data_IF_275766494934
#
_entry.id   IF_275766494934
#
_cell.length_a   1.000
_cell.length_b   1.000
_cell.length_c   1.000
_cell.angle_alpha   90.00
_cell.angle_beta   90.00
_cell.angle_gamma   90.00
#
_symmetry.space_group_name_H-M   'P 1'
#
loop_
_entity.id
_entity.type
_entity.pdbx_description
1 polymer ?
#
# COMPACT_ATOMS: atom_id res chain seq x y z
N UNK A 1 24.48 -13.75 66.79
CA UNK A 1 24.56 -14.39 65.55
C UNK A 1 24.40 -13.56 64.07
N UNK A 2 25.41 -13.17 63.34
CA UNK A 2 25.43 -11.88 62.05
C UNK A 2 24.56 -12.51 60.98
N UNK A 3 23.21 -12.11 60.78
CA UNK A 3 22.93 -13.03 59.46
C UNK A 3 24.03 -12.48 58.39
N UNK A 4 23.79 -13.42 57.77
CA UNK A 4 24.30 -13.82 56.14
C UNK A 4 23.98 -12.81 55.06
N UNK A 5 25.13 -11.90 55.23
CA UNK A 5 24.98 -10.97 53.73
C UNK A 5 24.68 -11.47 52.35
N UNK A 6 23.09 -11.56 52.04
CA UNK A 6 22.66 -11.49 50.68
C UNK A 6 23.57 -11.44 49.83
N UNK A 7 24.57 -12.53 49.24
CA UNK A 7 25.06 -11.80 47.51
C UNK A 7 23.84 -11.32 47.04
N UNK A 8 25.06 -10.26 46.49
CA UNK A 8 24.52 -9.23 45.36
C UNK A 8 24.03 -9.94 44.35
N UNK A 9 22.74 -9.82 43.80
CA UNK A 9 22.14 -10.70 42.34
C UNK A 9 23.72 -9.81 41.23
N UNK A 10 24.47 -11.11 40.90
CA UNK A 10 26.09 -10.32 39.33
C UNK A 10 25.60 -9.36 38.51
N UNK A 11 23.84 -9.18 38.00
CA UNK A 11 23.66 -8.33 37.23
C UNK A 11 23.57 -6.85 37.87
N UNK A 12 23.88 -6.64 38.95
CA UNK A 12 24.09 -5.47 39.81
C UNK A 12 25.12 -4.68 39.68
N UNK A 13 26.22 -5.48 39.10
CA UNK A 13 27.50 -5.05 39.16
C UNK A 13 28.05 -4.79 38.11
N UNK A 14 26.86 -5.03 36.90
CA UNK A 14 26.98 -4.48 35.36
C UNK A 14 27.28 -2.98 34.95
N UNK A 15 28.54 -2.48 35.38
CA UNK A 15 28.49 -1.13 35.37
C UNK A 15 28.45 -0.67 33.64
N UNK A 16 27.92 -1.74 32.77
CA UNK A 16 28.27 -1.35 30.84
C UNK A 16 26.71 -0.91 30.82
N UNK A 17 26.05 -0.81 31.95
CA UNK A 17 24.61 -0.19 31.60
C UNK A 17 24.43 1.14 31.24
N UNK A 18 25.55 2.45 32.04
CA UNK A 18 25.34 3.24 31.72
C UNK A 18 26.32 3.83 29.98
N UNK A 19 27.33 2.60 30.20
CA UNK A 19 28.27 2.95 28.47
C UNK A 19 26.88 2.70 27.59
N UNK A 20 26.16 2.13 27.70
CA UNK A 20 24.63 1.15 26.96
C UNK A 20 23.61 2.69 26.75
N UNK A 21 23.42 3.42 27.55
CA UNK A 21 22.66 4.57 27.82
C UNK A 21 22.65 5.45 26.31
N UNK A 22 23.82 6.31 26.03
CA UNK A 22 23.97 6.89 24.57
C UNK A 22 23.59 6.13 23.57
N UNK A 23 24.14 4.74 23.30
CA UNK A 23 23.71 3.79 21.70
C UNK A 23 22.22 3.58 21.77
N UNK A 24 21.50 3.30 23.13
CA UNK A 24 20.06 3.03 23.05
C UNK A 24 19.47 4.45 22.88
N UNK A 25 19.55 5.53 23.24
CA UNK A 25 18.98 6.51 22.91
C UNK A 25 19.24 7.29 21.45
N UNK A 26 20.50 6.84 21.05
CA UNK A 26 20.59 6.73 19.60
C UNK A 26 19.96 6.16 18.36
N UNK A 27 20.05 4.71 18.76
CA UNK A 27 18.67 4.01 18.51
C UNK A 27 17.10 4.83 18.70
N UNK A 28 16.67 5.08 19.32
CA UNK A 28 15.48 5.46 19.94
C UNK A 28 15.27 6.86 18.66
N UNK A 29 16.09 7.54 19.17
CA UNK A 29 15.92 8.41 17.71
C UNK A 29 15.80 8.25 16.44
N UNK A 30 17.08 7.03 15.90
CA UNK A 30 16.77 6.61 14.48
C UNK A 30 15.36 5.78 13.94
N UNK A 31 15.28 5.32 14.68
CA UNK A 31 13.75 4.89 15.12
C UNK A 31 12.78 5.60 15.02
N UNK A 32 12.27 6.49 16.27
CA UNK A 32 11.48 8.00 15.57
C UNK A 32 11.83 8.57 14.27
N UNK A 33 12.71 8.53 13.89
CA UNK A 33 12.96 9.34 12.17
C UNK A 33 12.29 8.26 11.44
N UNK A 34 13.04 7.04 11.39
CA UNK A 34 12.31 6.04 10.54
C UNK A 34 10.68 6.25 10.60
N UNK A 35 10.04 5.74 11.82
CA UNK A 35 8.80 6.14 11.86
C UNK A 35 8.18 7.30 11.28
N UNK A 36 8.43 8.52 11.79
CA UNK A 36 7.92 9.80 11.27
C UNK A 36 8.22 9.57 9.81
N UNK A 37 9.23 9.25 8.84
CA UNK A 37 8.99 9.10 7.32
C UNK A 37 8.37 7.81 6.77
N UNK A 38 8.08 6.78 7.85
CA UNK A 38 7.19 5.93 7.38
C UNK A 38 5.98 6.67 7.38
N UNK A 39 5.40 7.82 8.24
CA UNK A 39 4.20 7.89 8.73
C UNK A 39 3.98 9.07 7.48
N UNK A 40 4.72 9.38 7.19
CA UNK A 40 4.92 10.86 5.91
C UNK A 40 4.68 9.73 4.68
N UNK A 41 5.05 8.85 4.45
CA UNK A 41 4.73 8.45 2.99
C UNK A 41 3.54 7.62 3.15
N UNK A 42 3.08 6.65 4.34
CA UNK A 42 1.77 6.76 4.33
C UNK A 42 0.57 7.90 4.41
N UNK A 43 0.52 8.52 5.10
CA UNK A 43 -0.31 9.91 4.86
C UNK A 43 0.17 10.69 3.38
N UNK A 44 0.94 10.43 2.94
CA UNK A 44 0.83 10.79 1.13
C UNK A 44 0.40 10.03 0.35
N UNK A 45 0.23 8.39 0.62
CA UNK A 45 -0.42 7.37 -0.04
C UNK A 45 -1.58 7.36 0.36
N UNK A 46 -2.08 8.00 1.23
CA UNK A 46 -3.63 8.34 1.37
C UNK A 46 -4.08 9.47 0.80
N UNK A 47 -3.30 10.74 0.62
CA UNK A 47 -3.90 11.61 0.06
C UNK A 47 -3.84 11.38 -1.36
N UNK A 48 -3.19 10.69 -1.79
CA UNK A 48 -3.03 10.35 -3.35
C UNK A 48 -4.28 9.55 -3.22
N UNK A 49 -4.49 8.10 -2.82
CA UNK A 49 -5.72 7.28 -2.89
C UNK A 49 -7.19 8.25 -2.91
N UNK A 50 -7.09 9.39 -1.81
CA UNK A 50 -8.21 10.30 -1.64
C UNK A 50 -8.38 11.00 -3.05
N UNK A 51 -7.51 11.68 -3.36
CA UNK A 51 -7.54 12.29 -4.74
C UNK A 51 -7.96 11.48 -5.98
N UNK A 52 -7.64 10.36 -6.28
CA UNK A 52 -7.74 9.42 -6.95
C UNK A 52 -9.42 9.13 -6.92
N UNK A 53 -10.08 8.82 -5.91
CA UNK A 53 -11.19 8.44 -5.64
C UNK A 53 -11.85 9.63 -5.87
N UNK A 54 -11.74 10.67 -5.87
CA UNK A 54 -12.64 11.87 -5.97
C UNK A 54 -12.16 12.65 -7.41
N UNK A 55 -11.38 12.41 -8.12
CA UNK A 55 -11.34 12.65 -8.91
C UNK A 55 -11.62 11.38 -10.34
N UNK A 56 -12.16 10.04 -9.84
CA UNK A 56 -12.52 9.04 -10.79
C UNK A 56 -14.23 9.46 -11.28
N UNK A 57 -13.72 9.49 -12.61
CA UNK A 57 -15.31 9.81 -13.50
C UNK A 57 -15.91 8.85 -13.46
N UNK A 58 -17.42 8.95 -12.74
CA UNK A 58 -18.14 7.43 -12.75
C UNK A 58 -18.53 6.71 -14.32
N UNK A 59 -18.62 7.51 -15.38
CA UNK A 59 -18.41 7.29 -16.89
C UNK A 59 -17.59 7.30 -17.58
N UNK A 60 -17.32 6.41 -18.20
CA UNK A 60 -15.48 6.57 -19.29
C UNK A 60 -16.67 5.86 -20.83
N UNK A 61 -16.17 6.77 -21.67
CA UNK A 61 -16.15 6.49 -23.19
C UNK A 61 -15.23 5.25 -23.48
N UNK A 62 -15.85 4.62 -23.93
CA UNK A 62 -15.26 3.16 -24.11
C UNK A 62 -15.34 2.77 -25.18
N UNK A 63 -14.46 2.09 -26.56
CA UNK A 63 -15.01 1.16 -27.27
C UNK A 63 -15.42 -0.20 -27.10
N UNK A 64 -16.49 -0.03 -27.40
CA UNK A 64 -16.87 -1.98 -26.75
C UNK A 64 -17.75 -2.28 -28.39
N UNK A 65 -17.90 -3.49 -28.71
CA UNK A 65 -18.41 -4.64 -29.57
C UNK A 65 -19.55 -4.17 -29.38
N UNK A 66 -19.95 -4.30 -30.49
CA UNK A 66 -21.87 -3.92 -30.63
C UNK A 66 -22.24 -4.91 -31.32
N UNK A 67 -21.57 -5.96 -32.03
CA UNK A 67 -22.32 -6.78 -33.13
C UNK A 67 -20.91 -7.78 -33.07
N UNK A 68 -21.60 -9.25 -33.11
CA UNK A 68 -20.50 -10.26 -33.20
C UNK A 68 -20.61 -10.55 -34.22
N UNK A 69 -18.72 -10.51 -34.69
CA UNK A 69 -19.04 -10.48 -36.11
C UNK A 69 -18.97 -12.26 -36.31
N UNK A 70 -19.56 -12.68 -37.79
CA UNK A 70 -19.82 -13.90 -38.42
C UNK A 70 -18.96 -14.55 -39.06
N UNK A 71 -18.34 -15.43 -38.49
CA UNK A 71 -17.21 -16.59 -39.40
C UNK A 71 -18.64 -17.30 -40.28
N UNK A 72 -17.93 -16.77 -41.79
CA UNK A 72 -18.47 -17.63 -42.94
C UNK A 72 -18.45 -19.26 -43.14
N UNK A 73 -19.86 -19.72 -42.74
CA UNK A 73 -19.72 -21.07 -43.34
C UNK A 73 -19.45 -21.30 -44.94
N UNK A 74 -19.93 -22.51 -45.58
CA UNK A 74 -19.83 -22.62 -47.05
C UNK A 74 -20.27 -21.62 -48.12
N UNK A 75 -21.36 -20.86 -47.84
CA UNK A 75 -22.10 -19.83 -48.49
C UNK A 75 -20.26 -18.64 -48.77
N UNK A 76 -19.55 -18.38 -47.86
CA UNK A 76 -18.56 -17.37 -47.59
C UNK A 76 -19.34 -15.73 -47.23
N UNK A 77 -19.95 -15.56 -46.45
CA UNK A 77 -20.46 -14.71 -46.29
C UNK A 77 -19.73 -13.98 -44.45
N UNK A 78 -18.49 -14.01 -44.60
CA UNK A 78 -18.23 -12.78 -43.72
C UNK A 78 -18.95 -11.91 -42.98
N UNK A 79 -19.43 -11.26 -42.09
CA UNK A 79 -19.60 -10.03 -41.39
C UNK A 79 -18.72 -9.72 -40.05
N UNK A 80 -17.66 -8.63 -40.63
CA UNK A 80 -16.96 -8.08 -39.74
C UNK A 80 -17.39 -7.33 -38.00
N UNK A 81 -16.96 -7.38 -37.07
CA UNK A 81 -17.57 -7.30 -35.63
C UNK A 81 -17.34 -6.04 -35.96
N UNK A 82 -19.06 -5.07 -35.51
CA UNK A 82 -18.87 -3.81 -35.65
C UNK A 82 -18.49 -3.23 -33.71
N UNK A 83 -17.65 -1.78 -33.80
CA UNK A 83 -17.42 -1.52 -32.77
C UNK A 83 -17.85 0.06 -32.74
N UNK A 84 -18.64 0.33 -31.49
CA UNK A 84 -18.87 1.97 -31.20
C UNK A 84 -18.54 2.43 -30.10
N UNK A 85 -18.03 3.92 -29.97
CA UNK A 85 -17.83 4.42 -28.60
C UNK A 85 -18.84 4.64 -27.75
N UNK A 86 -19.20 4.08 -26.21
CA UNK A 86 -20.37 3.51 -25.64
C UNK A 86 -19.88 4.27 -24.63
N UNK A 87 -20.84 4.96 -23.71
CA UNK A 87 -20.22 5.24 -22.48
C UNK A 87 -20.95 3.81 -21.22
N UNK A 88 -19.60 3.24 -20.37
CA UNK A 88 -19.57 2.58 -19.91
C UNK A 88 -19.09 3.08 -17.93
N UNK A 89 -19.71 2.69 -17.30
CA UNK A 89 -18.98 2.53 -15.96
C UNK A 89 -17.76 2.42 -16.01
N UNK A 90 -16.76 3.07 -15.10
CA UNK A 90 -15.71 2.97 -14.51
C UNK A 90 -15.52 2.20 -13.87
N UNK A 91 -14.80 1.01 -14.38
CA UNK A 91 -14.48 -0.01 -13.72
C UNK A 91 -12.45 -0.24 -13.20
N UNK A 92 -12.24 1.68 -13.53
CA UNK A 92 -10.72 1.17 -13.27
C UNK A 92 -10.11 1.04 -11.55
N UNK A 93 -9.74 0.24 -10.88
CA UNK A 93 -9.28 0.62 -10.01
C UNK A 93 -8.17 0.98 -8.83
N UNK A 94 -8.45 1.56 -7.78
CA UNK A 94 -7.31 2.47 -7.46
C UNK A 94 -5.78 1.79 -7.27
N UNK A 95 -5.13 2.82 -7.98
CA UNK A 95 -3.68 1.72 -7.48
C UNK A 95 -3.30 2.06 -6.56
N UNK A 96 -3.42 3.12 -5.25
CA UNK A 96 -3.20 2.67 -4.21
C UNK A 96 -3.81 1.36 -3.04
N UNK A 97 -5.10 1.50 -3.35
CA UNK A 97 -5.94 0.16 -2.09
C UNK A 97 -6.88 -0.58 -3.07
N UNK A 98 -6.41 -0.57 -4.36
CA UNK A 98 -7.20 -1.51 -5.30
C UNK A 98 -8.77 -1.84 -5.16
N UNK A 99 -9.23 -0.61 -4.96
CA UNK A 99 -11.07 -0.60 -4.59
C UNK A 99 -11.40 0.53 -6.01
N UNK A 100 -12.42 0.27 -5.82
CA UNK A 100 -13.49 0.84 -6.90
C UNK A 100 -14.15 2.49 -6.66
#
# INVERSE_FOLDING_TARGET
MSTPQRKKPSWMDDKDWAAMAPTLDAARDEAAKAAAEKAAKEAETKAKCTAWHSAKPRWITQRVQVSAGIAGNERSWDVEPKYADKQVLNNAKCPYCWKD
#
